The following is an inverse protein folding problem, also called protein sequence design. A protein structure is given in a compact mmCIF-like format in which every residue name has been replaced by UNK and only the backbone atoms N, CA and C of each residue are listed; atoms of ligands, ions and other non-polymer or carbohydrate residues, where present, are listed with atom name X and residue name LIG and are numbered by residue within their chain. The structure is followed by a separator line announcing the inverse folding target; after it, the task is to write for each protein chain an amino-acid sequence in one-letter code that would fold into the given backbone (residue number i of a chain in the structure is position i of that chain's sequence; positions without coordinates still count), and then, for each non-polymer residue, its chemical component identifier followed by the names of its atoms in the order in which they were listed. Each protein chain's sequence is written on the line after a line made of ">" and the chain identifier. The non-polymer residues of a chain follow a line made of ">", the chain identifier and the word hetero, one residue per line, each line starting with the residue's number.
data_IF_213512735330
#
_entry.id   IF_213512735330
#
_cell.length_a   1.000
_cell.length_b   1.000
_cell.length_c   1.000
_cell.angle_alpha   90.00
_cell.angle_beta   90.00
_cell.angle_gamma   90.00
#
_symmetry.space_group_name_H-M   'P 1'
#
loop_
_entity.id
_entity.type
_entity.pdbx_description
1 polymer ?
#
# COMPACT_ATOMS: atom_id res chain seq x y z
N UNK A 1 -60.58 -4.89 19.47
CA UNK A 1 -59.45 -5.92 19.45
C UNK A 1 -57.94 -5.90 19.54
N UNK A 2 -57.53 -4.90 20.51
CA UNK A 2 -57.17 -5.25 21.69
C UNK A 2 -56.06 -6.32 21.34
N UNK A 3 -54.73 -5.85 21.38
CA UNK A 3 -53.40 -6.04 21.66
C UNK A 3 -53.75 -6.79 22.94
N UNK A 4 -52.51 -8.29 22.60
CA UNK A 4 -50.79 -7.43 23.73
C UNK A 4 -49.33 -8.01 23.13
N UNK A 5 -48.99 -7.42 23.33
CA UNK A 5 -47.92 -7.03 24.07
C UNK A 5 -46.70 -8.59 24.68
N UNK A 6 -45.70 -8.58 24.95
CA UNK A 6 -44.64 -9.30 25.69
C UNK A 6 -43.18 -9.43 24.88
N UNK A 7 -42.32 -8.78 25.14
CA UNK A 7 -40.92 -8.74 25.68
C UNK A 7 -41.03 -8.72 27.06
N UNK A 8 -39.84 -9.28 28.12
CA UNK A 8 -38.83 -9.49 28.25
C UNK A 8 -37.86 -10.99 28.71
N UNK A 9 -36.96 -11.62 28.37
CA UNK A 9 -36.23 -11.79 29.38
C UNK A 9 -34.64 -12.35 29.75
N UNK A 10 -33.64 -11.67 30.03
CA UNK A 10 -32.27 -12.05 29.80
C UNK A 10 -32.78 -12.21 31.80
N UNK A 11 -32.05 -13.63 31.86
CA UNK A 11 -31.22 -13.93 33.30
C UNK A 11 -29.49 -14.48 32.97
N UNK A 12 -28.68 -14.36 33.14
CA UNK A 12 -27.64 -13.42 34.24
C UNK A 12 -26.25 -14.29 34.06
N UNK A 13 -25.38 -13.91 34.81
CA UNK A 13 -23.94 -13.85 35.09
C UNK A 13 -23.59 -14.68 36.23
N UNK A 14 -22.47 -15.75 35.96
CA UNK A 14 -22.30 -16.92 36.43
C UNK A 14 -20.67 -16.97 36.90
N UNK A 15 -20.15 -15.94 37.88
CA UNK A 15 -19.09 -16.64 38.99
C UNK A 15 -17.89 -17.43 38.26
N UNK A 16 -16.81 -15.77 38.63
CA UNK A 16 -15.66 -16.92 39.78
C UNK A 16 -14.61 -18.18 39.27
N UNK A 17 -13.94 -17.56 39.57
CA UNK A 17 -12.48 -18.42 39.62
C UNK A 17 -11.45 -17.22 40.36
N UNK A 18 -11.02 -16.70 41.48
CA UNK A 18 -9.76 -16.05 42.20
C UNK A 18 -9.42 -17.44 42.74
N UNK A 19 -7.73 -16.82 42.95
CA UNK A 19 -6.41 -17.44 44.03
C UNK A 19 -5.71 -17.30 41.96
N UNK A 20 -4.32 -17.19 42.38
CA UNK A 20 -3.70 -17.20 43.77
C UNK A 20 -2.22 -15.84 43.89
N UNK A 21 -2.42 -15.74 45.15
CA UNK A 21 -1.60 -14.01 45.35
C UNK A 21 0.30 -14.86 45.62
N UNK A 22 0.97 -14.37 45.31
CA UNK A 22 2.22 -15.05 45.67
C UNK A 22 2.89 -13.34 46.08
N UNK A 23 3.31 -12.37 47.05
CA UNK A 23 4.20 -12.24 47.28
C UNK A 23 4.98 -12.75 48.01
N UNK A 24 6.35 -12.12 47.32
CA UNK A 24 7.62 -12.12 47.78
C UNK A 24 8.56 -11.25 48.35
N UNK A 25 8.10 -11.18 49.46
CA UNK A 25 9.27 -9.77 49.93
C UNK A 25 9.87 -10.75 50.46
N UNK A 26 11.42 -10.41 50.40
CA UNK A 26 12.67 -10.42 51.55
C UNK A 26 13.67 -9.35 51.42
N UNK A 27 13.67 -8.05 51.28
CA UNK A 27 14.68 -7.57 52.70
C UNK A 27 15.98 -7.77 52.60
N UNK A 28 16.56 -6.42 53.10
CA UNK A 28 18.12 -6.22 53.09
C UNK A 28 19.09 -7.14 53.87
N UNK A 29 20.20 -7.49 53.22
CA UNK A 29 21.34 -7.23 54.14
C UNK A 29 22.50 -6.20 53.50
N UNK A 30 22.77 -5.62 54.39
CA UNK A 30 23.84 -4.70 54.16
C UNK A 30 25.01 -4.67 55.17
N UNK A 31 25.95 -5.62 54.15
CA UNK A 31 27.00 -6.18 54.82
C UNK A 31 28.34 -4.11 54.19
N UNK A 32 29.07 -3.78 55.23
CA UNK A 32 29.95 -3.11 55.11
C UNK A 32 30.89 -3.83 54.91
N UNK A 33 32.12 -3.66 54.72
CA UNK A 33 33.21 -3.81 54.89
C UNK A 33 33.91 -2.69 54.06
N UNK A 34 35.15 -2.20 55.00
CA UNK A 34 36.24 -1.26 54.60
C UNK A 34 37.50 -1.75 53.86
N UNK A 35 38.08 -0.85 52.44
CA UNK A 35 39.43 -1.20 52.30
C UNK A 35 40.10 -0.39 51.53
N UNK A 36 40.45 0.64 51.23
CA UNK A 36 42.05 0.59 50.18
C UNK A 36 42.05 0.67 48.65
N UNK A 37 42.45 1.81 48.76
CA UNK A 37 43.64 2.38 47.51
C UNK A 37 42.86 3.17 46.59
N UNK A 38 42.86 4.39 46.58
CA UNK A 38 43.13 5.20 45.47
C UNK A 38 44.12 4.60 44.23
N UNK A 39 43.37 5.08 42.86
CA UNK A 39 43.59 5.31 41.71
C UNK A 39 43.10 6.11 40.70
N UNK A 40 44.17 7.28 40.89
CA UNK A 40 43.81 8.43 39.87
C UNK A 40 43.57 8.02 38.51
N UNK A 41 41.87 7.62 37.98
CA UNK A 41 42.16 7.48 36.66
C UNK A 41 41.75 8.99 36.07
N UNK A 42 42.89 9.37 34.67
CA UNK A 42 42.60 10.71 34.09
C UNK A 42 41.35 9.78 33.19
N UNK A 43 39.98 10.14 33.27
CA UNK A 43 39.09 10.03 32.26
C UNK A 43 39.36 10.84 31.20
N UNK A 44 40.26 10.50 30.27
CA UNK A 44 40.13 11.68 28.47
C UNK A 44 38.58 10.80 27.94
N UNK A 45 37.91 12.21 28.09
CA UNK A 45 36.62 11.75 27.23
C UNK A 45 36.85 12.01 26.01
N UNK A 46 37.02 10.75 25.34
CA UNK A 46 36.58 10.17 23.97
C UNK A 46 35.79 10.86 23.43
N UNK A 47 34.70 12.06 22.88
CA UNK A 47 34.06 12.55 22.23
C UNK A 47 34.24 11.96 20.67
N UNK A 48 34.08 10.26 20.98
CA UNK A 48 33.51 9.60 19.50
C UNK A 48 32.10 10.29 18.98
N UNK A 49 32.69 11.36 18.34
CA UNK A 49 31.53 11.89 17.22
C UNK A 49 30.97 10.70 15.77
N UNK A 50 30.56 9.99 16.40
CA UNK A 50 29.60 8.72 14.89
C UNK A 50 29.01 9.90 14.50
N UNK A 51 30.14 9.80 12.99
CA UNK A 51 29.52 10.37 11.66
C UNK A 51 28.76 9.32 11.40
N UNK A 52 27.42 9.53 11.41
CA UNK A 52 26.34 8.23 10.86
C UNK A 52 27.23 8.41 9.05
N UNK A 53 27.26 7.01 8.85
CA UNK A 53 28.00 6.98 7.45
C UNK A 53 26.64 6.82 6.51
N UNK A 54 26.17 7.35 5.40
CA UNK A 54 25.23 7.41 4.87
C UNK A 54 24.66 5.97 4.71
N UNK A 55 23.48 5.32 4.94
CA UNK A 55 23.03 4.40 4.49
C UNK A 55 23.34 3.83 3.40
N UNK A 56 24.12 2.82 2.75
CA UNK A 56 24.36 2.13 1.52
C UNK A 56 22.69 2.02 1.01
N UNK A 57 22.12 1.90 -0.18
CA UNK A 57 20.82 1.61 -1.12
C UNK A 57 20.81 0.50 -0.53
N UNK A 58 19.50 -0.22 -0.60
CA UNK A 58 19.44 -1.77 -0.40
C UNK A 58 18.91 -2.43 -1.80
N UNK A 59 19.82 -3.34 -1.98
CA UNK A 59 20.31 -4.13 -3.31
C UNK A 59 19.39 -5.34 -3.37
N UNK A 60 18.19 -5.20 -4.60
CA UNK A 60 17.94 -6.69 -4.21
C UNK A 60 18.15 -7.10 -5.80
N UNK A 61 18.78 -8.44 -6.36
CA UNK A 61 18.59 -9.00 -7.72
C UNK A 61 17.13 -10.12 -7.29
N UNK A 62 16.60 -9.36 -8.49
CA UNK A 62 15.38 -10.36 -8.66
C UNK A 62 15.43 -11.95 -9.69
N UNK A 63 15.63 -12.88 -8.56
CA UNK A 63 15.65 -14.52 -9.05
C UNK A 63 14.96 -14.91 -9.93
N UNK A 64 15.78 -15.20 -11.22
CA UNK A 64 14.98 -15.64 -12.50
C UNK A 64 14.65 -14.79 -13.29
N UNK A 65 14.83 -13.26 -13.40
CA UNK A 65 14.96 -12.15 -14.27
C UNK A 65 16.18 -11.16 -14.24
N UNK A 66 16.64 -10.53 -15.03
CA UNK A 66 17.66 -9.58 -15.47
C UNK A 66 17.17 -8.69 -15.14
N UNK A 67 16.57 -8.42 -13.62
CA UNK A 67 16.63 -6.91 -12.92
C UNK A 67 16.74 -6.97 -11.57
N UNK A 68 17.37 -5.72 -11.29
CA UNK A 68 17.90 -5.75 -9.94
C UNK A 68 17.66 -4.26 -9.50
N UNK A 69 16.54 -4.40 -8.57
CA UNK A 69 15.99 -3.12 -7.31
C UNK A 69 16.91 -2.60 -6.53
N UNK A 70 16.96 -1.33 -6.91
CA UNK A 70 17.54 -0.11 -5.72
C UNK A 70 17.08 0.29 -5.10
N UNK A 71 16.83 0.32 -3.40
CA UNK A 71 15.66 1.47 -2.85
C UNK A 71 16.88 1.95 -1.89
N UNK A 72 16.65 3.32 -1.90
CA UNK A 72 16.96 4.33 -1.19
C UNK A 72 15.64 4.89 -0.10
N UNK A 73 16.16 5.58 1.02
CA UNK A 73 15.13 6.25 1.54
C UNK A 73 14.22 7.39 0.38
N UNK A 74 14.73 7.87 -0.69
CA UNK A 74 14.37 9.00 -1.54
C UNK A 74 13.88 8.05 -2.79
N UNK A 75 14.21 7.21 -3.27
CA UNK A 75 14.03 6.87 -4.31
C UNK A 75 13.54 4.93 -4.60
N UNK A 76 13.26 4.20 -5.37
CA UNK A 76 13.24 2.96 -5.70
C UNK A 76 13.13 2.75 -7.09
N UNK A 77 14.49 2.01 -7.88
CA UNK A 77 14.61 2.11 -9.03
C UNK A 77 14.79 0.38 -9.54
N UNK A 78 14.31 0.29 -10.59
CA UNK A 78 14.97 -1.23 -10.81
C UNK A 78 15.49 -1.51 -12.26
N UNK A 79 16.70 -1.67 -12.59
CA UNK A 79 17.80 -1.87 -13.52
C UNK A 79 17.43 -3.23 -14.56
N UNK A 80 17.73 -3.30 -15.89
CA UNK A 80 18.28 -4.59 -16.73
C UNK A 80 19.04 -3.81 -17.49
N UNK A 81 20.41 -5.02 -17.34
CA UNK A 81 21.48 -4.65 -17.65
C UNK A 81 22.31 -3.12 -17.98
N UNK A 82 22.41 -2.15 -16.01
CA UNK A 82 22.28 -1.27 -16.31
C UNK A 82 21.61 -0.14 -16.17
N UNK A 83 20.76 -0.46 -16.93
CA UNK A 83 19.54 0.83 -17.44
C UNK A 83 18.61 0.64 -16.91
N UNK A 84 17.97 2.12 -16.35
CA UNK A 84 16.58 1.50 -15.72
C UNK A 84 15.22 1.86 -16.29
N UNK A 85 14.63 0.72 -15.82
CA UNK A 85 13.22 0.64 -16.36
C UNK A 85 12.22 1.29 -15.94
N UNK A 86 12.58 1.76 -14.35
CA UNK A 86 11.73 1.86 -13.69
C UNK A 86 12.32 2.87 -12.53
N UNK A 87 11.54 4.10 -12.52
CA UNK A 87 12.08 4.48 -10.96
C UNK A 87 11.27 5.86 -10.59
N UNK A 88 10.99 6.11 -9.06
CA UNK A 88 10.06 6.69 -8.62
C UNK A 88 10.43 8.33 -9.15
N UNK A 89 11.82 8.86 -9.03
CA UNK A 89 11.86 9.90 -9.10
C UNK A 89 12.15 10.50 -10.52
N UNK A 90 12.46 9.69 -11.59
CA UNK A 90 12.04 9.56 -12.92
C UNK A 90 11.29 10.44 -13.31
N UNK A 91 10.15 9.93 -13.02
CA UNK A 91 8.67 10.31 -12.89
C UNK A 91 8.11 11.75 -12.94
N UNK A 92 9.54 12.62 -12.38
CA UNK A 92 9.46 13.89 -12.17
C UNK A 92 9.46 14.45 -13.63
N UNK A 93 9.75 14.60 -14.57
CA UNK A 93 9.62 14.44 -16.02
C UNK A 93 8.48 14.61 -16.85
N UNK A 94 7.50 13.40 -16.30
CA UNK A 94 6.34 13.11 -16.79
C UNK A 94 5.24 13.86 -16.37
N UNK A 95 5.68 14.16 -14.91
CA UNK A 95 4.80 14.74 -14.41
C UNK A 95 4.46 16.35 -14.63
N UNK A 96 6.03 16.80 -14.47
CA UNK A 96 5.59 18.38 -15.37
C UNK A 96 5.14 18.49 -16.74
N UNK A 97 5.45 17.16 -17.75
CA UNK A 97 4.84 17.60 -18.77
C UNK A 97 3.42 17.53 -18.89
N UNK A 98 2.88 17.74 -17.69
CA UNK A 98 0.99 18.09 -17.98
C UNK A 98 0.75 19.38 -17.76
N UNK A 99 2.16 20.37 -17.02
CA UNK A 99 2.42 21.73 -17.14
C UNK A 99 2.38 22.42 -18.41
N UNK A 100 3.13 21.71 -19.67
CA UNK A 100 3.28 22.17 -20.60
C UNK A 100 2.29 22.85 -21.44
N UNK A 101 1.58 23.68 -21.54
CA UNK A 101 0.79 24.62 -22.09
C UNK A 101 1.12 24.71 -23.94
N UNK A 102 -0.13 25.24 -24.37
CA UNK A 102 0.06 25.51 -25.78
C UNK A 102 0.10 27.04 -25.81
N UNK A 103 0.90 27.36 -26.86
CA UNK A 103 1.31 28.87 -27.09
C UNK A 103 -0.32 29.59 -27.10
N UNK A 104 -0.20 30.90 -25.58
CA UNK A 104 -1.05 31.01 -25.85
C UNK A 104 -2.01 31.56 -24.79
N UNK A 105 -2.40 29.95 -23.77
CA UNK A 105 -2.91 29.28 -22.78
C UNK A 105 -2.70 30.36 -21.65
N UNK A 106 -2.87 30.88 -21.05
CA UNK A 106 -3.02 31.63 -19.74
C UNK A 106 -2.79 30.40 -18.37
N UNK A 107 -1.67 30.35 -18.06
CA UNK A 107 -1.69 29.30 -17.07
C UNK A 107 -1.76 29.73 -15.40
N UNK A 108 -2.04 30.92 -15.82
CA UNK A 108 -2.20 31.85 -13.82
C UNK A 108 -2.96 31.01 -13.66
N UNK A 109 -2.69 30.58 -12.18
CA UNK A 109 -3.29 30.07 -11.50
C UNK A 109 -3.25 28.24 -11.38
N UNK A 110 -2.58 27.94 -12.38
CA UNK A 110 -2.50 26.65 -12.28
C UNK A 110 -1.70 25.90 -11.23
N UNK A 111 -1.77 24.92 -10.95
CA UNK A 111 -1.10 23.86 -9.94
C UNK A 111 -1.28 22.85 -10.09
N UNK A 112 -0.36 22.12 -9.68
CA UNK A 112 -0.57 20.59 -9.52
C UNK A 112 0.47 19.32 -8.58
N UNK A 113 0.09 18.70 -7.96
CA UNK A 113 1.20 17.77 -7.17
C UNK A 113 0.82 15.82 -7.56
N UNK A 114 2.35 15.50 -7.26
CA UNK A 114 1.86 14.03 -7.27
C UNK A 114 3.01 13.19 -6.48
N UNK A 115 2.25 12.34 -5.63
CA UNK A 115 2.98 12.01 -4.54
C UNK A 115 2.80 10.27 -5.10
N UNK A 116 4.30 9.90 -5.04
CA UNK A 116 4.38 8.17 -5.17
C UNK A 116 4.43 7.22 -4.15
N UNK A 117 4.25 6.51 -3.84
CA UNK A 117 4.49 5.59 -2.31
C UNK A 117 4.77 4.17 -2.30
N UNK A 118 5.81 3.81 -2.49
CA UNK A 118 6.22 2.16 -2.57
C UNK A 118 5.39 1.62 -1.75
N UNK A 119 4.41 0.41 -2.02
CA UNK A 119 3.59 -0.32 -1.23
C UNK A 119 4.38 -1.55 -1.15
N UNK A 120 4.54 -2.55 -2.25
CA UNK A 120 5.35 -3.86 -2.51
C UNK A 120 6.13 -4.15 -3.81
N UNK A 121 7.33 -4.86 -3.19
CA UNK A 121 7.75 -5.16 -3.84
C UNK A 121 8.37 -7.02 -4.27
N UNK A 122 7.48 -7.61 -5.16
CA UNK A 122 7.56 -9.65 -4.96
C UNK A 122 8.04 -10.05 -6.20
N UNK A 123 8.86 -10.50 -6.53
CA UNK A 123 9.63 -10.59 -7.60
C UNK A 123 9.93 -9.86 -9.10
N UNK A 124 9.56 -9.48 -9.85
CA UNK A 124 9.57 -8.81 -10.60
C UNK A 124 8.71 -7.36 -10.29
N UNK A 125 7.75 -7.46 -9.56
CA UNK A 125 6.22 -6.31 -9.75
C UNK A 125 7.05 -5.38 -8.69
N UNK A 126 6.76 -4.05 -8.94
CA UNK A 126 6.25 -3.46 -7.82
C UNK A 126 5.68 -2.88 -7.86
N UNK A 127 4.48 -2.60 -6.73
CA UNK A 127 3.39 -1.76 -6.45
C UNK A 127 3.21 -0.26 -5.51
N UNK A 128 2.97 0.47 -6.17
CA UNK A 128 3.02 1.87 -5.49
C UNK A 128 1.40 2.41 -5.36
N UNK A 129 1.53 3.64 -4.82
CA UNK A 129 0.56 4.22 -4.47
C UNK A 129 0.59 5.07 -5.20
N UNK A 130 -0.48 5.56 -5.90
CA UNK A 130 -0.17 7.09 -6.77
C UNK A 130 -1.57 8.11 -6.41
N UNK A 131 -1.09 9.77 -6.37
CA UNK A 131 -2.09 10.44 -5.45
C UNK A 131 -1.59 11.46 -6.42
N UNK A 132 -2.60 12.04 -7.53
CA UNK A 132 -2.31 13.28 -8.56
C UNK A 132 -3.82 13.96 -7.47
N UNK A 133 -3.09 15.91 -7.87
CA UNK A 133 -4.32 16.68 -7.54
C UNK A 133 -3.63 17.68 -8.73
N UNK A 134 -4.71 19.27 -8.32
CA UNK A 134 -4.32 20.39 -8.95
C UNK A 134 -5.59 20.80 -9.81
N UNK A 135 -4.81 21.60 -10.07
CA UNK A 135 -6.17 22.61 -10.92
C UNK A 135 -5.13 23.17 -12.27
N UNK A 136 -5.62 23.43 -13.16
CA UNK A 136 -5.07 23.26 -14.95
C UNK A 136 -6.34 24.17 -15.71
N UNK A 137 -7.03 24.81 -14.93
CA UNK A 137 -7.90 26.09 -15.67
C UNK A 137 -9.58 25.48 -16.01
N UNK A 138 -9.93 24.33 -15.72
CA UNK A 138 -11.37 23.22 -15.61
C UNK A 138 -12.06 24.28 -14.65
N UNK A 139 -13.38 23.59 -14.84
CA UNK A 139 -14.60 23.80 -14.01
C UNK A 139 -14.19 23.97 -12.27
N UNK A 140 -13.47 23.04 -11.88
CA UNK A 140 -13.00 23.01 -10.88
C UNK A 140 -11.36 21.95 -10.84
N UNK A 141 -11.26 22.23 -8.96
CA UNK A 141 -9.73 20.97 -9.07
C UNK A 141 -9.44 19.77 -9.54
N UNK A 142 -8.72 18.51 -10.26
CA UNK A 142 -8.98 17.17 -9.95
C UNK A 142 -8.27 16.94 -8.82
N UNK A 143 -8.37 15.65 -8.41
CA UNK A 143 -7.58 14.44 -7.59
C UNK A 143 -8.61 13.38 -7.29
N UNK A 144 -7.00 12.22 -7.82
CA UNK A 144 -6.84 11.06 -7.47
C UNK A 144 -6.05 10.40 -6.65
N UNK A 145 -6.30 8.95 -6.55
CA UNK A 145 -5.47 8.14 -5.30
C UNK A 145 -6.15 6.59 -5.87
N UNK A 146 -5.19 6.02 -6.83
CA UNK A 146 -5.31 4.92 -6.80
C UNK A 146 -4.10 4.05 -6.35
N UNK A 147 -3.73 2.59 -6.71
CA UNK A 147 -2.49 1.67 -6.91
C UNK A 147 -2.42 1.33 -7.56
N UNK A 148 -0.51 1.47 -8.28
CA UNK A 148 -0.61 0.79 -9.68
C UNK A 148 0.35 -0.51 -9.10
N UNK A 149 0.42 -1.31 -10.21
CA UNK A 149 1.27 -2.37 -10.32
C UNK A 149 2.31 -2.84 -11.33
N UNK A 150 3.62 -2.82 -11.57
CA UNK A 150 4.14 -2.98 -12.59
C UNK A 150 4.76 -4.02 -12.64
N UNK A 151 4.89 -4.37 -13.76
CA UNK A 151 5.77 -5.93 -14.15
C UNK A 151 7.31 -5.06 -15.00
N UNK A 152 7.91 -5.08 -13.81
CA UNK A 152 9.70 -4.26 -15.10
C UNK A 152 10.35 -4.78 -15.88
N UNK A 153 9.28 -6.11 -15.88
CA UNK A 153 10.04 -7.42 -16.83
C UNK A 153 10.23 -6.75 -18.02
N UNK A 154 8.24 -6.18 -18.29
CA UNK A 154 7.73 -5.91 -19.67
C UNK A 154 7.23 -4.30 -19.59
N UNK A 155 6.62 -4.44 -20.95
CA UNK A 155 6.23 -2.83 -21.35
C UNK A 155 5.20 -2.36 -20.40
N UNK A 156 5.52 -0.86 -19.93
CA UNK A 156 4.13 -0.64 -18.98
C UNK A 156 2.87 -1.01 -19.20
N UNK A 157 2.25 -1.21 -18.09
CA UNK A 157 0.89 -1.35 -17.87
C UNK A 157 0.71 -3.42 -18.64
N UNK A 158 1.64 -3.64 -18.49
CA UNK A 158 1.19 -5.08 -18.63
C UNK A 158 1.27 -6.48 -17.52
N UNK A 159 1.20 -6.04 -16.96
CA UNK A 159 0.92 -6.00 -15.21
C UNK A 159 -0.87 -6.39 -16.00
N UNK A 160 -1.18 -7.76 -14.82
CA UNK A 160 -2.38 -8.21 -14.80
C UNK A 160 -2.71 -9.23 -13.12
N UNK A 161 -3.48 -8.81 -12.45
CA UNK A 161 -3.66 -10.28 -11.41
C UNK A 161 -3.96 -11.24 -11.93
N UNK A 162 -4.59 -11.08 -13.17
CA UNK A 162 -5.82 -12.50 -13.79
C UNK A 162 -4.35 -12.91 -14.67
N UNK A 163 -3.46 -12.48 -14.98
CA UNK A 163 -2.30 -13.59 -15.20
C UNK A 163 -1.44 -13.86 -14.50
N UNK A 164 -1.41 -13.63 -12.61
CA UNK A 164 -1.18 -14.36 -11.79
C UNK A 164 -1.48 -15.34 -11.13
N UNK A 165 -2.81 -14.89 -11.17
CA UNK A 165 -4.12 -15.73 -10.32
C UNK A 165 -4.97 -16.85 -11.48
N UNK A 166 -5.52 -17.82 -11.20
CA UNK A 166 -6.86 -18.07 -11.85
C UNK A 166 -8.19 -17.12 -12.02
N UNK A 167 -8.72 -17.09 -12.89
CA UNK A 167 -9.81 -15.78 -12.71
C UNK A 167 -10.79 -16.31 -11.73
N UNK A 168 -11.26 -17.38 -11.76
CA UNK A 168 -12.24 -18.18 -10.76
C UNK A 168 -11.94 -18.17 -9.49
N UNK A 169 -10.48 -18.09 -9.45
CA UNK A 169 -10.44 -17.76 -7.97
C UNK A 169 -10.20 -16.22 -7.31
N UNK A 170 -10.27 -15.24 -8.45
CA UNK A 170 -10.11 -13.94 -7.86
C UNK A 170 -11.68 -13.67 -7.70
N UNK A 171 -12.47 -14.05 -8.63
CA UNK A 171 -14.06 -13.97 -8.61
C UNK A 171 -14.76 -14.48 -7.73
N UNK A 172 -14.39 -15.68 -7.19
CA UNK A 172 -14.86 -16.33 -5.63
C UNK A 172 -14.20 -15.37 -4.64
N UNK A 173 -13.10 -14.90 -4.49
CA UNK A 173 -12.68 -14.10 -3.57
C UNK A 173 -13.08 -12.78 -3.40
N UNK A 174 -13.25 -12.50 -4.33
CA UNK A 174 -14.33 -11.19 -4.59
C UNK A 174 -15.89 -11.00 -4.04
N UNK A 175 -15.98 -12.15 -4.70
CA UNK A 175 -17.71 -12.67 -4.07
C UNK A 175 -17.54 -13.30 -2.67
N UNK A 176 -16.60 -13.37 -1.82
CA UNK A 176 -16.94 -13.46 -0.76
C UNK A 176 -16.30 -12.32 0.61
N UNK A 177 -16.10 -11.28 -0.19
CA UNK A 177 -15.72 -10.23 0.20
C UNK A 177 -17.20 -9.12 0.93
N UNK A 178 -17.40 -9.13 2.22
CA UNK A 178 -18.37 -8.29 2.88
C UNK A 178 -18.57 -7.02 1.94
N UNK A 179 -17.59 -6.10 1.66
CA UNK A 179 -17.14 -4.93 1.02
C UNK A 179 -18.49 -5.15 -0.17
N UNK A 180 -17.54 -5.75 -0.62
CA UNK A 180 -17.93 -5.97 -2.50
C UNK A 180 -19.79 -6.55 -2.46
N UNK A 181 -20.09 -7.58 -1.32
CA UNK A 181 -21.58 -7.82 -0.99
C UNK A 181 -22.35 -6.78 -0.75
N UNK A 182 -22.07 -5.24 -0.56
CA UNK A 182 -22.97 -4.24 0.14
C UNK A 182 -23.61 -3.60 -1.08
N UNK A 183 -22.37 -3.53 -2.15
CA UNK A 183 -23.06 -3.05 -3.45
C UNK A 183 -23.25 -4.04 -4.31
N UNK A 184 -24.26 -5.27 -4.34
CA UNK A 184 -24.69 -6.19 -5.20
C UNK A 184 -26.33 -5.16 -5.55
N UNK A 185 -25.99 -5.00 -7.02
CA UNK A 185 -27.57 -4.50 -7.43
C UNK A 185 -28.44 -5.37 -8.13
N UNK A 186 -27.85 -6.49 -8.97
CA UNK A 186 -28.42 -7.24 -9.40
C UNK A 186 -27.51 -8.55 -9.12
N UNK A 187 -28.79 -9.58 -7.53
CA UNK A 187 -28.68 -10.45 -7.11
C UNK A 187 -28.38 -11.71 -8.27
N UNK A 188 -28.67 -11.76 -9.26
CA UNK A 188 -28.92 -13.14 -9.94
C UNK A 188 -27.58 -13.24 -11.19
N UNK A 189 -27.14 -12.01 -11.65
CA UNK A 189 -25.95 -11.90 -12.48
C UNK A 189 -24.81 -11.58 -11.28
N UNK A 190 -25.04 -11.25 -10.63
CA UNK A 190 -24.10 -11.38 -9.23
C UNK A 190 -23.49 -12.84 -9.07
N UNK A 191 -24.46 -13.48 -8.74
CA UNK A 191 -24.53 -15.19 -8.92
C UNK A 191 -24.26 -15.77 -9.94
N UNK A 192 -24.38 -15.78 -11.15
CA UNK A 192 -23.93 -16.35 -12.01
C UNK A 192 -22.41 -15.57 -12.76
N UNK A 193 -22.04 -14.74 -12.14
CA UNK A 193 -21.09 -14.03 -12.95
C UNK A 193 -19.83 -14.68 -12.65
N UNK A 194 -18.87 -15.21 -13.84
CA UNK A 194 -17.55 -16.19 -13.94
C UNK A 194 -16.20 -15.71 -14.26
N UNK A 195 -16.54 -14.37 -14.46
CA UNK A 195 -15.42 -13.38 -14.83
C UNK A 195 -15.71 -12.25 -13.99
N UNK A 196 -14.28 -11.42 -13.50
CA UNK A 196 -14.44 -10.46 -13.12
C UNK A 196 -15.01 -9.38 -13.46
N UNK A 197 -15.23 -8.95 -15.27
CA UNK A 197 -16.22 -8.12 -15.82
C UNK A 197 -17.49 -8.48 -15.80
N UNK A 198 -17.84 -9.57 -15.32
CA UNK A 198 -19.25 -9.80 -14.94
C UNK A 198 -19.80 -9.74 -13.93
N UNK A 199 -18.79 -10.07 -12.60
CA UNK A 199 -19.07 -9.65 -11.56
C UNK A 199 -18.89 -7.92 -10.92
N UNK A 200 -18.13 -7.38 -11.97
CA UNK A 200 -18.17 -5.87 -11.95
C UNK A 200 -19.29 -5.48 -12.14
N UNK A 201 -19.94 -5.36 -13.49
CA UNK A 201 -21.21 -5.60 -14.02
C UNK A 201 -22.32 -5.67 -13.08
N UNK A 202 -22.50 -6.38 -12.10
CA UNK A 202 -23.44 -6.93 -11.43
C UNK A 202 -23.29 -6.46 -10.17
N UNK A 203 -22.34 -5.41 -9.89
CA UNK A 203 -21.90 -3.85 -8.76
C UNK A 203 -22.71 -2.32 -8.92
N UNK A 204 -23.40 -1.76 -8.00
CA UNK A 204 -23.23 -0.46 -7.93
C UNK A 204 -22.41 0.47 -7.17
N UNK A 205 -22.24 1.58 -7.42
CA UNK A 205 -20.96 2.58 -6.45
C UNK A 205 -21.88 2.65 -5.12
N UNK A 206 -23.09 2.82 -4.57
CA UNK A 206 -23.89 2.87 -3.37
C UNK A 206 -23.68 4.34 -3.00
N UNK A 207 -23.64 4.70 -1.58
CA UNK A 207 -23.44 5.75 -1.06
C UNK A 207 -21.63 6.04 -0.61
N UNK A 208 -20.97 4.94 -1.06
CA UNK A 208 -19.57 4.73 -0.93
C UNK A 208 -19.17 5.24 -2.33
N UNK A 209 -19.80 5.86 -3.11
CA UNK A 209 -18.87 6.14 -4.34
C UNK A 209 -17.79 5.70 -5.06
N UNK A 210 -17.98 3.99 -4.64
CA UNK A 210 -17.16 2.78 -5.27
C UNK A 210 -17.21 2.95 -6.36
N UNK A 211 -16.05 3.09 -7.52
CA UNK A 211 -16.51 3.12 -9.04
C UNK A 211 -16.25 1.16 -9.59
N UNK A 212 -16.88 0.82 -9.66
CA UNK A 212 -17.17 -0.66 -10.28
C UNK A 212 -17.23 -0.04 -11.71
N UNK A 213 -18.51 0.05 -11.95
CA UNK A 213 -18.82 0.13 -13.36
C UNK A 213 -18.43 0.44 -14.48
N UNK A 214 -17.16 1.64 -14.15
CA UNK A 214 -16.79 2.26 -15.81
C UNK A 214 -15.00 1.77 -15.06
N UNK A 215 -14.49 1.23 -14.17
CA UNK A 215 -13.14 1.29 -13.46
C UNK A 215 -12.87 -0.23 -12.67
N UNK A 216 -13.97 -1.14 -12.55
CA UNK A 216 -13.68 -2.18 -11.41
C UNK A 216 -12.66 -3.17 -12.25
N UNK A 217 -12.77 -3.31 -13.43
CA UNK A 217 -11.86 -4.39 -14.11
C UNK A 217 -10.51 -4.12 -14.08
N UNK A 218 -10.41 -2.80 -14.62
CA UNK A 218 -8.75 -2.54 -14.52
C UNK A 218 -8.58 -2.15 -13.29
N UNK A 219 -8.96 -2.22 -12.35
CA UNK A 219 -8.90 -2.35 -11.04
C UNK A 219 -8.01 -3.38 -10.08
N UNK A 220 -8.72 -4.27 -10.95
CA UNK A 220 -9.13 -5.50 -9.93
C UNK A 220 -7.36 -6.26 -10.84
N UNK A 221 -7.26 -5.68 -12.65
CA UNK A 221 -6.31 -6.31 -13.18
C UNK A 221 -4.91 -5.29 -12.98
N UNK A 222 -5.32 -4.41 -12.33
CA UNK A 222 -3.59 -3.26 -12.06
C UNK A 222 -3.29 -2.40 -10.92
N UNK A 223 -4.71 -2.06 -10.40
CA UNK A 223 -4.23 -1.47 -9.19
C UNK A 223 -4.46 -2.74 -7.92
N UNK A 224 -3.21 -3.46 -7.78
CA UNK A 224 -3.37 -4.15 -6.70
C UNK A 224 -1.94 -4.02 -5.84
N UNK A 225 -1.86 -4.83 -4.64
CA UNK A 225 -0.44 -4.70 -3.58
C UNK A 225 -0.22 -5.70 -3.11
N UNK A 226 0.71 -6.39 -2.97
CA UNK A 226 0.73 -7.71 -2.29
C UNK A 226 1.30 -7.69 -1.07
N UNK A 227 -0.26 -7.90 -0.23
CA UNK A 227 0.14 -7.47 1.43
C UNK A 227 0.61 -8.54 2.23
N UNK A 228 0.06 -9.56 2.53
CA UNK A 228 1.03 -10.46 3.53
C UNK A 228 0.09 -11.81 2.84
N UNK A 229 1.36 -12.85 3.75
CA UNK A 229 0.86 -14.00 3.77
C UNK A 229 0.35 -15.04 4.60
N UNK A 230 -0.88 -15.30 4.71
CA UNK A 230 -1.55 -16.21 5.83
C UNK A 230 -1.53 -17.72 5.11
N UNK A 231 -0.70 -18.59 6.10
CA UNK A 231 -0.59 -19.65 5.51
C UNK A 231 -0.07 -20.44 3.92
N UNK A 232 -1.22 -20.95 2.92
CA UNK A 232 -0.96 -21.18 2.22
C UNK A 232 -1.62 -19.99 1.09
N UNK A 233 -1.68 -18.64 1.32
CA UNK A 233 -2.51 -17.66 0.88
C UNK A 233 -1.55 -16.21 0.89
N UNK A 234 -1.79 -15.60 0.08
CA UNK A 234 -1.42 -14.10 -0.20
C UNK A 234 -2.39 -13.38 0.12
N UNK A 235 -2.72 -12.30 0.60
CA UNK A 235 -3.41 -11.08 0.74
C UNK A 235 -3.21 -10.47 0.10
N UNK A 236 -4.10 -10.05 -0.92
CA UNK A 236 -3.89 -8.87 -1.91
C UNK A 236 -5.03 -7.71 -2.08
N UNK A 237 -4.19 -6.69 -1.71
CA UNK A 237 -5.02 -5.17 -1.30
C UNK A 237 -5.41 -4.46 -3.10
N UNK A 238 -6.62 -4.62 -3.59
CA UNK A 238 -7.11 -4.13 -4.92
C UNK A 238 -7.87 -2.77 -4.35
N UNK A 239 -7.09 -1.33 -4.91
CA UNK A 239 -7.73 -0.16 -4.67
C UNK A 239 -8.74 0.16 -5.69
N UNK A 240 -9.91 0.77 -5.58
CA UNK A 240 -10.94 0.92 -6.77
C UNK A 240 -11.10 2.42 -6.68
N UNK A 241 -11.43 3.19 -7.72
CA UNK A 241 -11.39 4.18 -7.79
C UNK A 241 -12.54 5.01 -7.26
N UNK A 242 -13.47 6.24 -7.65
CA UNK A 242 -14.35 6.72 -6.75
C UNK A 242 -15.37 6.65 -8.21
N UNK A 243 -16.46 6.62 -8.08
CA UNK A 243 -17.54 6.74 -9.09
C UNK A 243 -18.33 8.01 -9.82
N UNK A 244 -17.69 9.51 -8.66
CA UNK A 244 -18.67 10.61 -8.65
C UNK A 244 -17.93 11.43 -7.88
N UNK A 245 -17.60 12.63 -8.81
CA UNK A 245 -16.80 14.18 -8.84
C UNK A 245 -17.19 14.36 -7.02
N UNK A 246 -18.39 14.15 -6.35
CA UNK A 246 -18.54 14.27 -5.16
C UNK A 246 -17.32 13.57 -4.17
N UNK A 247 -16.83 12.41 -4.59
CA UNK A 247 -16.00 11.85 -4.27
C UNK A 247 -14.64 11.90 -4.75
N UNK A 248 -14.27 12.45 -5.39
CA UNK A 248 -13.08 12.93 -5.95
C UNK A 248 -11.51 12.66 -5.02
N UNK A 249 -10.75 12.45 -5.53
CA UNK A 249 -9.59 11.98 -4.75
C UNK A 249 -9.29 10.86 -3.33
N UNK A 250 -10.93 9.97 -3.64
CA UNK A 250 -10.61 9.05 -2.52
C UNK A 250 -10.30 7.99 -3.23
N UNK A 251 -9.86 6.67 -3.10
CA UNK A 251 -9.99 5.25 -3.15
C UNK A 251 -10.56 4.05 -2.31
N UNK A 252 -11.11 3.38 -2.46
CA UNK A 252 -11.27 2.37 -1.76
C UNK A 252 -10.43 1.24 -1.64
N UNK A 253 -10.05 0.28 -0.41
CA UNK A 253 -9.22 -0.66 -0.66
C UNK A 253 -10.19 -2.11 -0.42
N UNK A 254 -10.22 -2.75 -1.75
CA UNK A 254 -10.70 -3.76 -0.96
C UNK A 254 -9.73 -5.50 -0.67
N UNK A 255 -9.72 -6.26 0.26
CA UNK A 255 -8.55 -7.37 0.62
C UNK A 255 -8.90 -8.73 0.05
N UNK A 256 -8.55 -9.26 -0.58
CA UNK A 256 -8.47 -10.63 -1.01
C UNK A 256 -7.55 -11.75 -0.83
N UNK A 257 -7.89 -12.68 -0.40
CA UNK A 257 -7.19 -13.67 0.15
C UNK A 257 -6.96 -14.98 -1.15
N UNK A 258 -5.86 -14.98 -1.81
CA UNK A 258 -5.42 -15.92 -3.11
C UNK A 258 -4.88 -17.06 -2.80
N UNK A 259 -5.09 -17.93 -2.93
CA UNK A 259 -3.81 -19.11 -3.23
C UNK A 259 -2.84 -19.21 -3.70
N UNK A 260 -2.01 -19.53 -3.29
CA UNK A 260 0.00 -18.97 -3.95
C UNK A 260 -0.02 -20.35 -4.64
N UNK A 261 0.10 -20.13 -5.70
CA UNK A 261 0.29 -21.43 -6.74
C UNK A 261 2.31 -21.80 -6.20
N UNK A 262 2.49 -22.52 -6.52
CA UNK A 262 3.91 -23.40 -7.04
C UNK A 262 4.81 -22.39 -7.09
N UNK A 263 4.66 -21.75 -8.71
CA UNK A 263 4.92 -21.18 -9.17
C UNK A 263 5.44 -19.63 -8.55
N UNK A 264 4.48 -19.12 -8.19
CA UNK A 264 4.40 -17.86 -7.15
C UNK A 264 5.15 -17.82 -5.57
N UNK A 265 5.26 -19.13 -5.08
CA UNK A 265 5.94 -18.96 -3.69
C UNK A 265 7.22 -19.05 -3.68
N UNK A 266 8.51 -19.02 -4.76
CA UNK A 266 9.20 -18.91 -4.21
C UNK A 266 9.62 -16.80 -4.07
N UNK A 267 9.17 -16.30 -5.06
CA UNK A 267 8.84 -14.96 -4.85
C UNK A 267 8.52 -14.15 -3.60
N UNK A 268 7.02 -14.43 -3.04
CA UNK A 268 6.75 -14.34 -2.18
C UNK A 268 6.95 -14.69 -0.52
N UNK A 269 7.63 -15.51 -0.80
CA UNK A 269 8.84 -16.35 0.29
C UNK A 269 9.87 -15.18 0.58
N UNK A 270 10.08 -14.89 -0.06
CA UNK A 270 11.61 -13.98 -0.34
C UNK A 270 11.49 -12.60 0.25
N UNK A 271 10.07 -12.17 -0.49
CA UNK A 271 9.74 -10.77 0.03
C UNK A 271 9.37 -10.95 0.98
N UNK A 272 8.61 -12.04 1.72
CA UNK A 272 8.36 -12.43 3.30
C UNK A 272 9.61 -12.41 4.15
N UNK A 273 10.41 -12.79 3.18
CA UNK A 273 12.00 -12.75 4.60
C UNK A 273 12.64 -11.37 4.01
N UNK A 274 12.32 -10.26 3.65
CA UNK A 274 12.92 -9.01 3.50
C UNK A 274 14.51 -9.35 2.44
N UNK A 275 14.26 -10.89 1.65
CA UNK A 275 15.80 -11.31 1.44
C UNK A 275 15.59 -10.77 -0.28
N UNK A 276 14.26 -10.90 -0.74
CA UNK A 276 14.52 -10.36 -2.21
C UNK A 276 13.14 -9.20 -2.35
N UNK A 277 13.06 -7.92 -2.45
CA UNK A 277 12.11 -6.88 -2.13
C UNK A 277 11.18 -7.21 -0.88
N UNK A 278 10.09 -6.76 -0.91
CA UNK A 278 9.21 -6.78 0.64
C UNK A 278 7.13 -6.85 0.28
N UNK A 279 6.78 -7.18 1.41
CA UNK A 279 5.30 -7.37 1.31
C UNK A 279 4.91 -5.91 1.76
N UNK A 280 3.28 -5.28 1.33
CA UNK A 280 2.98 -3.86 1.70
C UNK A 280 2.69 -4.13 3.37
N UNK A 281 2.92 -5.08 4.22
CA UNK A 281 2.69 -4.84 5.47
C UNK A 281 4.18 -4.71 6.07
N UNK A 282 5.05 -4.46 5.22
CA UNK A 282 7.12 -4.31 5.79
C UNK A 282 7.07 -3.08 5.11
N UNK A 283 6.48 -2.52 4.38
CA UNK A 283 6.75 -1.61 3.66
C UNK A 283 7.35 -0.12 5.09
N UNK A 284 6.65 -0.06 5.96
CA UNK A 284 7.04 0.71 7.10
C UNK A 284 8.40 0.25 7.38
N UNK A 285 8.06 -0.64 7.75
CA UNK A 285 9.65 -1.62 8.46
C UNK A 285 11.07 -1.29 7.78
N UNK A 286 10.84 -1.62 6.57
CA UNK A 286 11.90 -1.87 5.25
C UNK A 286 12.07 0.11 5.08
N UNK A 287 11.07 0.86 5.32
CA UNK A 287 11.56 2.22 4.85
C UNK A 287 11.49 2.78 3.33
N UNK A 288 10.49 2.01 2.97
CA UNK A 288 9.81 2.18 1.56
C UNK A 288 9.42 3.26 1.17
N UNK A 289 10.51 4.17 0.02
CA UNK A 289 10.17 5.64 -0.30
C UNK A 289 8.99 5.99 -0.61
N UNK A 290 8.59 6.92 -0.56
CA UNK A 290 7.52 8.25 -1.48
C UNK A 290 8.40 9.68 -1.86
N UNK A 291 7.75 9.59 -2.77
CA UNK A 291 8.50 10.72 -3.68
C UNK A 291 7.17 11.88 -3.92
N UNK A 292 6.98 13.39 -3.79
CA UNK A 292 6.30 14.35 -4.16
C UNK A 292 6.55 15.23 -4.63
N UNK A 293 6.16 15.38 -6.09
CA UNK A 293 6.36 16.15 -6.83
C UNK A 293 5.20 17.61 -6.79
N UNK A 294 5.82 18.63 -7.46
CA UNK A 294 4.72 19.85 -7.23
C UNK A 294 5.02 20.50 -8.25
N UNK A 295 4.23 21.45 -8.81
CA UNK A 295 4.08 22.14 -9.56
C UNK A 295 3.24 23.84 -9.36
N UNK A 296 3.80 24.84 -9.77
CA UNK A 296 2.88 26.01 -9.42
C UNK A 296 3.16 26.95 -10.50
N UNK A 297 1.87 27.71 -10.88
CA UNK A 297 2.25 28.65 -12.30
C UNK A 297 3.14 29.81 -11.85
N UNK A 298 3.95 29.96 -12.37
CA UNK A 298 5.01 31.13 -12.50
C UNK A 298 4.22 32.66 -12.13
N UNK A 299 4.95 33.47 -10.91
CA UNK A 299 4.16 34.31 -10.62
C UNK A 299 4.27 35.11 -11.69
N UNK A 300 2.85 36.10 -11.90
CA UNK A 300 3.05 37.18 -13.58
C UNK A 300 3.99 38.13 -13.25
N UNK A 301 5.23 38.69 -13.97
CA UNK A 301 6.07 39.84 -13.85
C UNK A 301 5.02 41.04 -13.72
N UNK A 302 4.91 41.51 -12.72
CA UNK A 302 4.42 42.54 -12.58
C UNK A 302 5.42 43.80 -13.10
N UNK A 303 4.53 44.56 -14.50
CA UNK A 303 4.98 45.64 -15.65
C UNK A 303 4.91 47.05 -14.61
#
# INVERSE_FOLDING_TARGET
>A
MSSPSSVPARPGPGRHARFLCSRFGKRLTQEQNPGRMARMHMSALLMVALLAAPAQPLTWKVTGADVTFEMSAKDLRALRDGKEVFGLQSRQADFLSNFKAEEGTNTFGWEGSQSLKVLSVVGPWVSYENSDSGFTGGAHPYASTSYVTEDVTKPKGAFSLLSVFPEKDVVAALKADRFIRKHIHDEAAFKDARTVDALMQSLEPGEDCVGFDSGGLESVKRSVAFHHIEGNKVAVRISFGYAAEACRGRSFVVGVLLTISAELRPALKRAARREEGFLMKDAKAVKAPSVHFTWESPEPKQE
#
